data_IF_230192918196
#
_entry.id   IF_230192918196
#
_cell.length_a   1.000
_cell.length_b   1.000
_cell.length_c   1.000
_cell.angle_alpha   90.00
_cell.angle_beta   90.00
_cell.angle_gamma   90.00
#
_symmetry.space_group_name_H-M   'P 1'
#
loop_
_entity.id
_entity.type
_entity.pdbx_description
1 polymer ?
#
# COMPACT_ATOMS: atom_id res chain seq x y z
N UNK A 1 32.84 5.49 16.60
CA UNK A 1 31.54 4.58 15.58
C UNK A 1 32.51 3.19 15.52
N UNK A 2 31.94 2.04 15.66
CA UNK A 2 33.16 0.96 14.93
C UNK A 2 32.77 0.82 13.00
N UNK A 3 34.07 0.58 12.18
CA UNK A 3 34.00 0.54 11.13
C UNK A 3 33.50 -0.36 10.78
N UNK A 4 32.78 -0.75 9.45
CA UNK A 4 32.24 -1.91 8.86
C UNK A 4 32.25 -2.26 7.48
N UNK A 5 32.28 -3.43 7.25
CA UNK A 5 32.22 -3.71 5.75
C UNK A 5 30.74 -4.03 5.83
N UNK A 6 29.96 -3.89 4.41
CA UNK A 6 28.64 -4.72 3.56
C UNK A 6 28.76 -4.70 2.85
N UNK A 7 28.40 -6.02 3.01
CA UNK A 7 27.53 -6.93 1.71
C UNK A 7 25.94 -6.57 1.20
N UNK A 8 25.96 -6.69 0.15
CA UNK A 8 24.57 -6.57 0.10
C UNK A 8 23.98 -7.28 -1.78
N UNK A 9 23.22 -8.02 -1.60
CA UNK A 9 22.08 -8.73 -2.79
C UNK A 9 21.44 -8.37 -2.64
N UNK A 10 20.63 -7.65 -4.05
CA UNK A 10 19.80 -6.80 -4.50
C UNK A 10 18.63 -7.88 -5.20
N UNK A 11 17.63 -8.27 -5.07
CA UNK A 11 16.69 -9.00 -5.42
C UNK A 11 15.39 -8.41 -4.67
N UNK A 12 13.89 -9.49 -5.49
CA UNK A 12 12.66 -9.32 -4.38
C UNK A 12 13.40 -10.24 -2.83
N UNK A 13 13.69 -10.94 -2.64
CA UNK A 13 14.46 -11.17 -1.36
C UNK A 13 15.84 -10.72 -1.48
N UNK A 14 16.00 -9.19 -0.58
CA UNK A 14 17.69 -8.79 -0.44
C UNK A 14 18.52 -9.35 0.53
N UNK A 15 19.32 -9.23 0.69
CA UNK A 15 20.49 -10.18 2.05
C UNK A 15 21.02 -9.04 2.35
N UNK A 16 21.46 -8.78 3.73
CA UNK A 16 22.19 -7.97 4.09
C UNK A 16 23.52 -8.65 4.50
N UNK A 17 24.57 -8.23 4.88
CA UNK A 17 25.86 -9.53 5.81
C UNK A 17 26.59 -7.58 6.06
N UNK A 18 27.14 -7.98 7.14
CA UNK A 18 27.70 -6.93 7.72
C UNK A 18 28.98 -7.89 8.50
N UNK A 19 30.14 -7.46 8.04
CA UNK A 19 31.53 -7.28 9.01
C UNK A 19 32.02 -6.84 9.48
N UNK A 20 33.17 -6.72 10.78
CA UNK A 20 33.66 -5.65 10.68
C UNK A 20 35.39 -5.81 10.49
N UNK A 21 36.00 -4.86 10.98
CA UNK A 21 37.19 -4.48 10.21
C UNK A 21 38.17 -5.51 9.90
N UNK A 22 37.94 -6.85 10.91
CA UNK A 22 38.57 -8.13 11.36
C UNK A 22 38.38 -8.97 10.80
N UNK A 23 36.82 -8.71 9.88
CA UNK A 23 35.89 -9.64 9.04
C UNK A 23 35.26 -10.70 10.28
N UNK A 24 35.36 -10.17 11.33
CA UNK A 24 34.07 -11.41 11.81
C UNK A 24 32.44 -10.85 11.62
N UNK A 25 31.79 -11.56 11.20
CA UNK A 25 30.62 -11.66 10.71
C UNK A 25 29.38 -10.45 12.21
N UNK A 26 29.21 -9.69 12.13
CA UNK A 26 28.23 -8.75 13.22
C UNK A 26 26.56 -9.04 12.69
N UNK A 27 26.40 -8.98 11.63
CA UNK A 27 25.34 -8.96 11.07
C UNK A 27 24.84 -10.14 9.73
N UNK A 28 23.80 -10.70 9.71
CA UNK A 28 23.64 -11.69 8.37
C UNK A 28 21.71 -12.09 8.35
N UNK A 29 21.04 -11.37 7.57
CA UNK A 29 19.80 -11.28 7.28
C UNK A 29 19.28 -11.41 6.06
N UNK A 30 18.04 -11.58 5.76
CA UNK A 30 17.19 -11.70 4.87
C UNK A 30 16.28 -10.55 4.54
N UNK A 31 15.63 -9.92 3.42
CA UNK A 31 14.54 -8.96 3.86
C UNK A 31 13.55 -9.62 2.56
N UNK A 32 12.45 -9.28 2.77
CA UNK A 32 11.23 -9.43 1.82
C UNK A 32 11.26 -8.20 1.13
N UNK A 33 11.03 -7.77 -0.03
CA UNK A 33 11.15 -6.57 -0.45
C UNK A 33 12.00 -5.39 -0.22
N UNK A 34 12.61 -4.38 -0.80
CA UNK A 34 13.42 -3.45 -0.78
C UNK A 34 12.98 -2.39 -0.17
N UNK A 35 13.31 -2.31 1.47
CA UNK A 35 12.64 -1.06 1.92
C UNK A 35 14.39 -0.52 2.47
N UNK A 36 14.61 0.36 1.52
CA UNK A 36 16.04 1.07 2.20
C UNK A 36 16.19 2.27 2.94
N UNK A 37 14.98 2.36 4.22
CA UNK A 37 15.38 2.83 4.82
C UNK A 37 15.25 1.86 6.21
N UNK A 38 14.61 0.86 5.89
CA UNK A 38 15.32 -0.58 7.10
C UNK A 38 16.42 -0.84 6.76
N UNK A 39 17.26 -0.95 5.74
CA UNK A 39 18.64 -1.57 5.44
C UNK A 39 19.33 -0.20 5.90
N UNK A 40 19.42 0.57 5.55
CA UNK A 40 20.10 1.95 6.19
C UNK A 40 20.15 1.95 7.54
N UNK A 41 18.98 1.65 8.53
CA UNK A 41 18.70 1.45 9.92
C UNK A 41 19.96 0.52 10.63
N UNK A 42 19.73 -0.83 9.78
CA UNK A 42 20.27 -1.92 10.11
C UNK A 42 21.87 -1.87 10.02
N UNK A 43 22.28 -0.96 8.94
CA UNK A 43 23.92 -0.61 8.26
C UNK A 43 24.43 0.27 9.90
N UNK A 44 23.75 1.52 10.07
CA UNK A 44 23.74 2.07 11.20
C UNK A 44 23.96 1.82 12.45
N UNK A 45 23.09 0.90 12.96
CA UNK A 45 22.94 0.01 14.19
C UNK A 45 24.18 -0.88 14.12
N UNK A 46 24.96 -1.04 13.17
CA UNK A 46 25.83 -1.96 13.41
C UNK A 46 27.17 -1.31 13.48
N UNK A 47 27.56 0.00 12.51
CA UNK A 47 28.29 0.55 12.52
C UNK A 47 28.34 1.61 10.83
N UNK A 48 29.92 2.18 11.22
CA UNK A 48 29.70 3.02 9.89
C UNK A 48 30.63 2.48 8.81
N UNK A 49 29.93 2.72 7.43
CA UNK A 49 30.38 1.59 6.56
C UNK A 49 31.04 2.37 5.99
N UNK A 50 32.71 1.82 5.83
CA UNK A 50 33.53 2.24 4.76
C UNK A 50 33.50 1.59 3.20
N UNK A 51 33.13 0.42 2.94
CA UNK A 51 32.77 0.16 1.69
C UNK A 51 31.89 -0.81 1.56
N UNK A 52 30.74 -0.83 0.39
CA UNK A 52 29.82 -1.92 0.15
C UNK A 52 29.82 -2.60 -0.71
N UNK A 53 29.74 -3.87 -0.99
CA UNK A 53 30.38 -4.77 -1.89
C UNK A 53 29.00 -5.69 -2.41
N UNK A 54 29.72 -6.44 -3.46
CA UNK A 54 28.65 -7.11 -4.49
C UNK A 54 29.35 -8.11 -4.83
N UNK A 55 28.78 -9.35 -5.24
CA UNK A 55 28.99 -10.33 -5.88
C UNK A 55 29.03 -10.55 -7.12
N UNK A 56 28.28 -9.74 -7.80
CA UNK A 56 28.64 -9.56 -9.09
C UNK A 56 29.76 -8.43 -10.05
N UNK A 57 29.68 -8.32 -11.33
CA UNK A 57 30.83 -7.18 -12.07
C UNK A 57 29.94 -6.48 -12.55
N UNK A 58 29.03 -6.93 -13.08
CA UNK A 58 28.24 -5.26 -12.70
C UNK A 58 27.52 -4.99 -11.90
N UNK A 59 27.49 -3.54 -11.31
CA UNK A 59 26.75 -3.35 -10.15
C UNK A 59 25.34 -3.14 -9.99
N UNK A 60 24.74 -3.97 -8.72
CA UNK A 60 23.31 -3.48 -9.18
C UNK A 60 22.84 -2.19 -8.75
N UNK A 61 22.09 -1.57 -9.34
CA UNK A 61 21.35 -0.52 -8.64
C UNK A 61 21.42 0.44 -7.52
N UNK A 62 20.68 -0.72 -6.70
CA UNK A 62 20.40 -0.68 -4.85
C UNK A 62 21.89 -0.68 -4.55
N UNK A 63 22.86 -1.22 -4.68
CA UNK A 63 23.92 -1.37 -4.19
C UNK A 63 24.76 0.20 -4.97
N UNK A 64 25.01 0.51 -6.03
CA UNK A 64 24.90 1.93 -6.75
C UNK A 64 24.82 2.85 -5.13
N UNK A 65 23.46 2.40 -5.43
CA UNK A 65 22.45 3.75 -4.07
C UNK A 65 22.79 3.77 -2.88
N UNK A 66 23.05 2.51 -2.08
CA UNK A 66 23.54 2.27 -1.13
C UNK A 66 24.70 3.28 -0.66
N UNK A 67 25.76 2.90 -1.80
CA UNK A 67 27.07 3.37 -1.63
C UNK A 67 26.99 4.94 -1.97
N UNK A 68 26.35 5.32 -2.68
CA UNK A 68 25.76 7.10 -2.75
C UNK A 68 25.29 7.34 -1.38
N UNK A 69 24.67 7.05 -0.84
CA UNK A 69 24.05 7.52 0.43
C UNK A 69 24.67 7.46 1.58
N UNK A 70 25.80 6.37 1.56
CA UNK A 70 26.95 6.61 2.71
C UNK A 70 28.08 7.08 2.75
N UNK A 71 27.86 7.81 1.04
CA UNK A 71 29.48 7.88 0.60
C UNK A 71 30.71 6.65 0.71
N UNK A 72 29.79 6.02 0.44
CA UNK A 72 31.18 4.59 0.15
C UNK A 72 31.80 4.00 -1.09
N UNK A 73 32.50 3.89 -1.17
CA UNK A 73 33.03 3.29 -2.19
C UNK A 73 32.71 1.88 -2.52
N UNK A 74 32.28 1.44 -4.16
CA UNK A 74 31.75 -0.13 -4.04
C UNK A 74 33.14 -1.05 -4.48
N UNK A 75 32.84 -2.09 -3.82
CA UNK A 75 34.18 -3.31 -4.02
C UNK A 75 33.27 -4.58 -5.04
N UNK A 76 33.67 -4.52 -6.01
CA UNK A 76 33.23 -5.65 -6.62
C UNK A 76 34.21 -6.56 -7.48
N UNK A 77 33.98 -7.53 -7.90
CA UNK A 77 34.92 -8.91 -8.54
C UNK A 77 34.92 -8.60 -10.13
N UNK A 78 35.82 -8.90 -10.74
CA UNK A 78 36.29 -9.00 -12.20
C UNK A 78 35.08 -9.31 -13.10
N UNK A 79 34.76 -10.09 -12.42
CA UNK A 79 33.85 -11.39 -13.28
C UNK A 79 32.60 -11.67 -11.95
N UNK A 80 31.48 -12.07 -12.06
CA UNK A 80 30.89 -12.33 -11.25
C UNK A 80 31.22 -13.78 -10.90
N UNK A 81 30.70 -13.84 -9.28
CA UNK A 81 31.38 -14.86 -8.56
C UNK A 81 30.62 -16.32 -9.24
N UNK A 82 31.02 -17.64 -9.21
CA UNK A 82 30.39 -18.68 -9.54
C UNK A 82 29.94 -19.08 -7.99
N UNK A 83 28.97 -19.79 -8.32
CA UNK A 83 28.10 -20.50 -6.70
C UNK A 83 29.22 -21.33 -5.64
N UNK A 84 30.05 -21.63 -6.51
CA UNK A 84 31.40 -22.75 -5.98
C UNK A 84 32.35 -21.66 -5.45
N UNK A 85 32.83 -20.86 -5.91
CA UNK A 85 33.31 -19.48 -5.26
C UNK A 85 32.84 -19.11 -4.06
N UNK A 86 31.48 -18.60 -4.00
CA UNK A 86 30.79 -18.11 -2.63
C UNK A 86 30.81 -18.87 -1.58
N UNK A 87 30.48 -20.38 -1.95
CA UNK A 87 30.37 -21.53 -0.69
C UNK A 87 32.02 -21.19 -0.20
N UNK A 88 32.88 -21.18 -1.43
CA UNK A 88 34.45 -21.63 -0.79
C UNK A 88 34.47 -20.75 -0.28
N UNK A 89 34.15 -19.23 -0.05
CA UNK A 89 34.63 -17.90 0.45
C UNK A 89 33.60 -18.07 1.67
N UNK A 90 32.47 -18.66 2.30
CA UNK A 90 32.07 -18.73 2.97
C UNK A 90 31.97 -19.54 3.57
N UNK A 91 32.98 -20.80 3.61
CA UNK A 91 33.35 -22.12 3.87
C UNK A 91 33.00 -22.15 5.96
N UNK A 92 33.78 -21.18 6.58
CA UNK A 92 34.19 -20.81 7.85
C UNK A 92 32.95 -20.40 8.30
N UNK A 93 31.76 -19.92 7.69
CA UNK A 93 30.48 -19.46 8.06
C UNK A 93 29.47 -20.05 7.76
N UNK A 94 29.44 -20.93 7.36
CA UNK A 94 28.00 -21.85 6.46
C UNK A 94 27.54 -22.60 7.25
N UNK A 95 27.85 -22.84 8.78
CA UNK A 95 26.47 -22.71 9.84
C UNK A 95 25.55 -21.69 10.25
N UNK A 96 25.90 -20.55 9.34
CA UNK A 96 25.62 -19.28 9.84
C UNK A 96 24.47 -18.72 8.73
N UNK A 97 24.17 -19.25 7.52
CA UNK A 97 23.54 -18.88 6.57
C UNK A 97 22.21 -19.68 6.19
N UNK A 98 21.51 -19.32 6.05
CA UNK A 98 20.18 -19.81 6.37
C UNK A 98 19.45 -20.05 4.57
N UNK A 99 19.81 -19.35 4.13
CA UNK A 99 19.46 -19.22 2.50
C UNK A 99 20.31 -18.92 1.84
N UNK A 100 19.99 -19.05 0.48
CA UNK A 100 21.10 -18.90 -1.13
C UNK A 100 20.96 -16.95 -1.41
N UNK A 101 20.43 -16.26 -0.81
CA UNK A 101 20.58 -14.92 -0.77
C UNK A 101 21.60 -14.33 0.03
N UNK A 102 21.83 -14.91 1.75
CA UNK A 102 22.22 -14.90 2.82
C UNK A 102 23.51 -15.29 2.38
N UNK A 103 23.68 -16.24 1.66
CA UNK A 103 25.00 -16.88 1.04
C UNK A 103 25.68 -15.91 0.16
N UNK A 104 24.67 -15.11 -0.66
CA UNK A 104 25.57 -13.96 -1.93
C UNK A 104 26.08 -12.72 -1.30
N UNK A 105 24.88 -12.29 -0.32
CA UNK A 105 25.84 -10.98 0.47
C UNK A 105 26.98 -11.80 1.56
N UNK A 106 26.71 -12.37 2.01
CA UNK A 106 28.28 -12.60 2.68
C UNK A 106 29.35 -12.68 1.77
N UNK A 107 29.19 -13.91 0.61
CA UNK A 107 30.08 -14.00 -0.24
C UNK A 107 31.00 -12.43 -0.44
N UNK A 108 29.90 -12.02 -0.82
CA UNK A 108 29.96 -9.91 -1.25
C UNK A 108 31.10 -9.88 -0.04
N UNK A 109 30.80 -9.58 1.15
CA UNK A 109 31.41 -9.21 1.96
C UNK A 109 32.60 -9.25 2.51
N UNK A 110 33.17 -11.02 2.53
CA UNK A 110 33.72 -11.44 3.03
C UNK A 110 35.05 -11.59 1.50
N UNK A 111 34.67 -11.87 0.38
CA UNK A 111 35.15 -11.14 -0.99
C UNK A 111 36.27 -9.59 -0.46
N UNK A 112 34.96 -8.78 -0.51
CA UNK A 112 35.83 -7.29 -0.20
C UNK A 112 36.89 -7.22 0.95
N UNK A 113 36.34 -7.89 2.72
CA UNK A 113 37.44 -8.21 3.70
C UNK A 113 38.56 -8.52 3.13
N UNK A 114 38.41 -9.81 2.39
CA UNK A 114 40.25 -10.23 1.97
C UNK A 114 40.81 -9.72 0.95
N UNK A 115 39.86 -8.63 -0.03
CA UNK A 115 40.36 -7.67 -1.02
C UNK A 115 41.99 -6.59 -0.02
N UNK A 116 40.59 -6.01 1.27
CA UNK A 116 41.66 -5.00 1.83
C UNK A 116 41.81 -5.53 2.92
N UNK A 117 42.18 -6.23 3.63
CA UNK A 117 43.09 -7.48 4.46
C UNK A 117 44.27 -6.73 4.98
N UNK A 118 44.63 -6.45 3.63
CA UNK A 118 46.50 -6.61 3.57
C UNK A 118 46.57 -4.92 4.14
N UNK A 119 45.75 -3.91 3.36
CA UNK A 119 45.83 -2.95 3.15
C UNK A 119 45.15 -2.31 4.79
N UNK A 120 44.41 -3.09 5.69
CA UNK A 120 43.81 -2.90 6.66
C UNK A 120 45.57 -3.62 8.00
N UNK A 121 45.81 -4.69 7.38
CA UNK A 121 47.00 -4.46 8.63
C UNK A 121 48.27 -3.86 8.42
N UNK A 122 48.41 -3.38 6.88
CA UNK A 122 49.97 -2.39 6.82
C UNK A 122 49.43 -1.17 7.99
N UNK A 123 47.92 -0.88 7.56
CA UNK A 123 47.52 0.36 8.52
C UNK A 123 47.71 0.15 10.39
N UNK A 124 47.71 -0.45 10.40
CA UNK A 124 47.32 -1.28 11.81
C UNK A 124 49.22 -1.14 12.37
N UNK A 125 49.97 -1.97 11.52
CA UNK A 125 51.21 -2.10 11.82
C UNK A 125 52.00 -0.55 12.17
N UNK A 126 51.75 0.68 11.20
CA UNK A 126 52.12 1.73 11.01
C UNK A 126 51.43 2.22 12.12
N UNK A 127 50.82 2.45 12.63
CA UNK A 127 49.64 2.82 13.71
C UNK A 127 50.47 2.51 15.22
N UNK A 128 50.46 0.81 15.58
CA UNK A 128 51.29 0.19 16.33
C UNK A 128 52.31 0.91 16.63
N UNK A 129 53.42 0.96 15.74
CA UNK A 129 55.11 1.45 15.34
C UNK A 129 54.66 2.40 16.46
N UNK A 130 53.99 3.25 16.02
CA UNK A 130 53.95 4.53 16.51
C UNK A 130 53.01 5.31 18.00
N UNK A 131 52.14 3.99 18.51
CA UNK A 131 51.76 3.53 19.86
C UNK A 131 50.44 4.59 19.61
N UNK A 132 49.62 4.62 18.26
CA UNK A 132 48.81 5.15 18.32
C UNK A 132 47.44 4.34 17.73
N UNK A 133 47.52 2.90 18.70
CA UNK A 133 46.25 2.04 18.61
C UNK A 133 44.83 2.41 18.85
N UNK A 134 44.71 3.76 19.49
CA UNK A 134 43.26 4.63 19.60
C UNK A 134 43.05 5.14 18.43
N UNK A 135 43.50 5.24 17.60
CA UNK A 135 43.35 5.88 15.89
C UNK A 135 42.97 5.10 15.14
N UNK A 136 42.47 4.11 15.40
CA UNK A 136 42.73 2.46 14.08
C UNK A 136 41.67 3.18 13.98
N UNK A 137 39.98 2.65 14.12
CA UNK A 137 39.07 2.53 13.73
C UNK A 137 38.79 3.78 12.88
N UNK A 138 39.64 5.28 13.13
CA UNK A 138 38.85 6.41 12.64
C UNK A 138 40.28 6.75 11.29
N UNK A 139 40.99 6.05 11.27
CA UNK A 139 42.16 5.89 10.38
C UNK A 139 41.74 5.66 9.44
N UNK A 140 41.55 3.71 9.56
CA UNK A 140 40.48 3.01 8.64
C UNK A 140 39.81 3.70 8.00
N UNK A 141 38.57 4.43 8.64
CA UNK A 141 37.19 5.06 8.31
C UNK A 141 37.61 5.97 7.46
N UNK A 142 38.45 6.80 7.63
CA UNK A 142 38.99 7.96 7.01
C UNK A 142 39.74 8.02 5.48
N UNK A 143 40.34 6.69 5.60
CA UNK A 143 40.90 6.28 4.44
C UNK A 143 40.42 5.54 3.33
N UNK A 144 39.15 5.10 3.93
CA UNK A 144 38.38 4.45 2.74
C UNK A 144 37.45 5.30 2.24
N UNK A 145 37.14 6.47 3.16
CA UNK A 145 36.39 7.79 2.59
C UNK A 145 36.57 8.67 1.65
N UNK A 146 37.96 9.34 2.16
CA UNK A 146 38.88 10.56 1.56
C UNK A 146 39.22 9.66 0.52
N UNK A 147 39.26 10.54 -1.03
CA UNK A 147 39.85 10.01 -2.10
C UNK A 147 41.15 10.70 -2.02
N UNK A 148 42.81 10.56 -1.76
CA UNK A 148 43.86 10.99 -2.15
C UNK A 148 44.50 11.94 -1.05
N UNK A 149 44.01 11.23 -0.04
CA UNK A 149 44.75 11.35 1.10
C UNK A 149 45.81 10.45 1.70
N UNK A 150 46.96 10.85 1.67
CA UNK A 150 48.30 10.00 1.80
C UNK A 150 47.88 9.26 3.69
N UNK A 151 48.56 8.41 4.00
CA UNK A 151 48.46 7.54 5.41
C UNK A 151 48.92 8.72 6.67
N UNK A 152 50.09 9.54 6.47
CA UNK A 152 51.17 10.51 7.21
C UNK A 152 50.60 11.65 7.48
N UNK A 153 49.57 12.50 6.26
CA UNK A 153 48.34 13.28 6.30
C UNK A 153 47.31 13.01 7.30
N UNK A 154 46.84 12.02 7.25
CA UNK A 154 45.84 11.59 7.56
C UNK A 154 45.89 11.28 9.57
N UNK A 155 47.32 10.87 9.51
CA UNK A 155 47.33 10.69 11.15
C UNK A 155 48.20 11.98 11.81
N UNK A 156 48.57 12.59 10.89
CA UNK A 156 48.99 14.30 11.24
C UNK A 156 47.73 14.75 11.27
N UNK A 157 46.82 14.48 10.28
CA UNK A 157 45.53 15.49 10.68
C UNK A 157 44.65 14.96 12.46
N UNK A 158 45.15 13.78 12.49
CA UNK A 158 44.46 13.19 14.24
C UNK A 158 45.60 13.30 15.21
N UNK A 159 46.66 13.49 15.07
CA UNK A 159 47.87 13.38 16.36
C UNK A 159 48.59 15.29 16.33
N UNK A 160 48.52 15.55 15.48
CA UNK A 160 49.07 16.91 14.96
C UNK A 160 48.04 17.78 15.57
N UNK A 161 47.02 17.67 16.39
CA UNK A 161 45.83 18.49 16.64
C UNK A 161 45.62 18.81 18.20
N UNK A 162 47.17 18.16 19.13
CA UNK A 162 48.05 18.48 20.10
C UNK A 162 48.72 19.63 20.48
N UNK A 163 49.44 20.20 19.66
CA UNK A 163 50.95 20.56 19.89
C UNK A 163 51.48 21.81 19.66
N UNK A 164 50.50 22.37 18.33
CA UNK A 164 50.67 23.70 18.25
C UNK A 164 49.93 24.95 17.78
N UNK A 165 49.89 26.23 17.97
CA UNK A 165 48.48 27.39 17.57
C UNK A 165 47.34 27.14 18.18
N UNK A 166 46.99 27.52 19.51
CA UNK A 166 45.94 27.62 20.41
C UNK A 166 45.73 28.89 20.00
N UNK A 167 46.21 30.14 19.37
CA UNK A 167 45.52 31.29 19.70
C UNK A 167 45.47 31.94 17.93
N UNK A 168 46.20 31.79 16.95
CA UNK A 168 45.98 31.65 15.29
C UNK A 168 45.06 30.56 14.40
N UNK A 169 45.25 29.31 14.75
CA UNK A 169 44.12 28.67 14.31
C UNK A 169 42.64 28.49 14.88
N UNK A 170 42.13 28.92 16.05
CA UNK A 170 41.30 29.42 16.70
C UNK A 170 40.30 30.43 16.07
N UNK A 171 40.86 31.60 15.93
CA UNK A 171 40.53 32.59 14.56
C UNK A 171 39.92 32.16 13.43
N UNK A 172 41.11 31.05 12.58
CA UNK A 172 40.28 30.58 11.34
C UNK A 172 39.60 29.25 11.46
N UNK A 173 39.57 28.42 12.67
CA UNK A 173 38.86 27.67 12.55
C UNK A 173 37.42 28.15 13.30
N UNK A 174 37.46 29.37 14.01
CA UNK A 174 36.35 29.78 14.52
C UNK A 174 35.66 30.46 13.13
N UNK A 175 36.28 30.86 12.24
CA UNK A 175 35.87 32.03 10.95
C UNK A 175 35.52 30.32 9.94
N UNK A 176 35.74 29.30 10.12
CA UNK A 176 35.73 28.22 9.27
C UNK A 176 34.45 27.46 9.86
N UNK A 177 34.56 27.12 10.98
CA UNK A 177 33.17 26.84 11.92
C UNK A 177 31.99 27.80 11.49
N UNK A 178 31.77 29.18 11.72
CA UNK A 178 31.30 29.90 11.63
C UNK A 178 30.40 29.93 9.96
N UNK A 179 31.73 30.18 9.21
CA UNK A 179 31.44 29.69 7.76
C UNK A 179 30.30 28.33 7.56
N UNK A 180 31.13 26.85 8.26
CA UNK A 180 30.03 25.90 7.82
C UNK A 180 28.80 25.56 8.71
N UNK A 181 28.63 26.85 9.87
CA UNK A 181 27.78 26.98 11.05
C UNK A 181 26.98 27.83 9.92
N UNK A 182 26.74 28.96 9.32
CA UNK A 182 26.25 29.98 8.83
C UNK A 182 25.73 28.70 7.12
N UNK A 183 26.03 28.07 6.50
CA UNK A 183 25.98 26.87 5.61
C UNK A 183 25.30 26.03 5.70
N UNK A 184 25.47 25.80 7.22
CA UNK A 184 24.39 24.71 7.78
C UNK A 184 23.10 25.18 8.13
N UNK A 185 23.38 26.82 9.13
CA UNK A 185 22.30 27.13 9.02
C UNK A 185 21.47 27.86 7.80
N UNK A 186 22.05 28.08 6.84
CA UNK A 186 20.96 27.83 5.70
C UNK A 186 20.35 27.44 5.23
N UNK A 187 21.02 25.98 4.95
CA UNK A 187 20.39 24.84 4.95
C UNK A 187 19.33 24.23 5.43
N UNK A 188 19.54 24.57 6.62
CA UNK A 188 18.21 24.35 7.80
C UNK A 188 17.04 24.97 7.21
N UNK A 189 17.53 26.56 7.34
CA UNK A 189 16.38 27.66 6.87
C UNK A 189 15.88 27.30 5.84
N UNK A 190 16.77 26.70 4.68
CA UNK A 190 15.55 26.38 3.32
C UNK A 190 15.15 25.31 3.47
N UNK A 191 15.24 24.21 4.32
CA UNK A 191 14.94 22.91 4.31
C UNK A 191 13.47 23.15 5.05
N UNK A 192 13.70 24.42 6.02
CA UNK A 192 12.39 24.41 6.60
C UNK A 192 11.08 25.07 6.12
N UNK A 193 11.62 25.76 4.91
CA UNK A 193 11.08 26.88 3.84
C UNK A 193 10.18 25.78 2.85
N UNK A 194 10.97 24.75 2.50
CA UNK A 194 10.78 23.73 1.56
C UNK A 194 9.39 23.09 2.60
N UNK A 195 9.74 22.57 3.93
CA UNK A 195 8.90 21.51 4.75
C UNK A 195 7.59 22.97 4.57
N UNK A 196 7.79 23.69 5.38
CA UNK A 196 6.41 24.77 4.86
C UNK A 196 5.80 25.07 3.85
N UNK A 197 6.36 24.88 2.79
CA UNK A 197 6.08 24.78 1.85
C UNK A 197 5.06 23.58 1.10
N UNK A 198 5.57 22.39 1.18
CA UNK A 198 5.21 21.05 1.15
C UNK A 198 4.15 20.43 1.88
N UNK A 199 4.44 21.61 3.60
CA UNK A 199 2.99 21.42 4.25
C UNK A 199 1.99 21.94 3.94
N UNK A 200 2.26 23.20 3.10
CA UNK A 200 0.69 23.98 2.34
C UNK A 200 0.37 23.17 1.64
N UNK A 201 0.81 22.78 0.39
CA UNK A 201 0.62 21.83 -0.89
C UNK A 201 -0.01 20.81 0.13
N UNK A 202 0.62 19.75 0.83
CA UNK A 202 -0.07 19.00 1.56
C UNK A 202 -1.51 19.12 1.73
N UNK A 203 -1.84 20.53 2.76
CA UNK A 203 -2.90 21.07 3.18
C UNK A 203 -3.77 21.18 2.14
N UNK A 204 -3.39 21.86 0.84
CA UNK A 204 -4.71 21.89 -0.03
C UNK A 204 -4.59 20.85 -0.68
N UNK A 205 -3.94 20.28 -1.10
CA UNK A 205 -4.18 18.53 -1.73
C UNK A 205 -5.72 18.17 -0.57
N UNK A 206 -5.36 18.23 0.56
CA UNK A 206 -6.01 17.39 1.60
C UNK A 206 -7.61 18.06 1.05
N UNK A 207 -7.79 19.30 1.30
CA UNK A 207 -8.86 20.17 1.10
C UNK A 207 -9.16 19.94 -0.53
N UNK A 208 -8.71 19.99 -1.49
CA UNK A 208 -9.06 19.71 -2.88
C UNK A 208 -9.74 18.01 -2.84
N UNK A 209 -9.06 17.81 -2.41
CA UNK A 209 -9.41 15.78 -2.13
C UNK A 209 -11.31 15.39 -1.26
N UNK A 210 -11.13 16.15 -0.68
CA UNK A 210 -12.62 16.40 0.19
C UNK A 210 -13.51 17.12 -0.53
N UNK A 211 -13.27 18.32 -1.27
CA UNK A 211 -14.26 18.32 -2.78
C UNK A 211 -14.36 17.18 -3.34
N UNK A 212 -13.65 16.73 -4.01
CA UNK A 212 -13.90 16.42 -4.61
C UNK A 212 -14.61 14.46 -4.05
N UNK A 213 -14.41 14.67 -2.75
CA UNK A 213 -15.30 12.95 -2.58
C UNK A 213 -16.61 13.89 -2.27
N UNK A 214 -17.30 15.05 -2.13
CA UNK A 214 -18.05 15.51 -2.18
C UNK A 214 -18.82 15.35 -3.61
N UNK A 215 -18.18 15.85 -4.79
CA UNK A 215 -18.35 16.21 -6.08
C UNK A 215 -18.96 14.57 -6.81
N UNK A 216 -18.03 13.36 -5.94
CA UNK A 216 -18.47 12.26 -6.38
C UNK A 216 -20.10 11.71 -5.57
N UNK A 217 -20.13 12.05 -4.06
CA UNK A 217 -21.76 11.75 -3.91
C UNK A 217 -22.67 12.28 -4.20
N UNK A 218 -22.30 13.93 -4.69
CA UNK A 218 -23.21 14.13 -5.49
C UNK A 218 -23.90 14.15 -7.16
N UNK A 219 -22.64 13.15 -7.60
CA UNK A 219 -22.73 12.39 -9.11
C UNK A 219 -23.48 11.88 -8.40
N UNK A 220 -23.21 10.42 -7.51
CA UNK A 220 -24.37 9.49 -7.57
C UNK A 220 -25.45 9.64 -7.44
N UNK A 221 -26.02 10.78 -6.40
CA UNK A 221 -27.17 11.05 -6.32
C UNK A 221 -27.82 11.89 -7.47
N UNK A 222 -27.11 12.39 -8.16
CA UNK A 222 -27.47 12.73 -9.10
C UNK A 222 -28.04 11.32 -10.58
N UNK A 223 -27.42 10.92 -10.72
CA UNK A 223 -27.59 9.37 -11.33
C UNK A 223 -28.90 8.52 -10.96
N UNK A 224 -28.85 8.30 -9.78
CA UNK A 224 -29.76 7.68 -9.06
C UNK A 224 -31.18 9.07 -9.39
N UNK A 225 -31.11 10.14 -8.62
CA UNK A 225 -32.68 11.32 -9.51
C UNK A 225 -32.49 11.07 -10.93
N UNK A 226 -31.91 11.18 -11.73
CA UNK A 226 -31.98 10.61 -13.32
C UNK A 226 -32.53 9.36 -13.43
N UNK A 227 -32.33 8.43 -12.84
CA UNK A 227 -32.98 7.12 -13.31
C UNK A 227 -34.41 6.75 -13.00
N UNK A 228 -34.37 7.60 -11.51
CA UNK A 228 -35.75 7.48 -10.96
C UNK A 228 -37.10 8.36 -11.93
N UNK A 229 -36.36 9.55 -12.32
CA UNK A 229 -37.39 10.73 -13.23
C UNK A 229 -37.52 9.90 -14.39
N UNK A 230 -36.66 9.17 -15.19
CA UNK A 230 -36.23 8.45 -16.38
C UNK A 230 -37.85 7.19 -16.29
N UNK A 231 -37.78 6.29 -15.10
CA UNK A 231 -38.86 5.58 -14.32
C UNK A 231 -40.51 6.12 -14.57
N UNK A 232 -40.63 7.35 -13.59
CA UNK A 232 -41.74 8.62 -13.71
C UNK A 232 -42.28 9.09 -14.55
N UNK A 233 -41.27 9.14 -15.77
CA UNK A 233 -41.74 9.42 -16.84
C UNK A 233 -42.35 8.29 -17.78
N UNK A 234 -41.21 7.33 -17.89
CA UNK A 234 -42.22 6.06 -18.47
C UNK A 234 -43.71 5.40 -17.62
N UNK A 235 -43.71 5.84 -16.37
CA UNK A 235 -45.17 5.51 -15.85
C UNK A 235 -46.05 6.15 -16.28
N UNK A 236 -45.74 7.75 -16.37
CA UNK A 236 -46.76 8.54 -17.00
C UNK A 236 -47.10 8.27 -18.86
N UNK A 237 -45.93 7.57 -19.27
CA UNK A 237 -46.47 6.79 -20.80
C UNK A 237 -47.33 6.29 -20.37
N UNK A 238 -47.11 4.82 -19.64
CA UNK A 238 -48.24 3.85 -19.59
C UNK A 238 -49.34 4.33 -19.24
N UNK A 239 -49.35 5.37 -18.55
CA UNK A 239 -50.93 5.79 -17.86
C UNK A 239 -51.87 6.75 -19.25
N UNK A 240 -51.03 7.17 -20.08
CA UNK A 240 -51.48 7.69 -21.32
C UNK A 240 -51.76 6.81 -22.49
N UNK A 241 -51.12 5.42 -22.26
CA UNK A 241 -51.57 4.89 -23.17
C UNK A 241 -52.70 3.90 -23.03
N UNK A 242 -53.72 4.42 -21.57
CA UNK A 242 -54.62 3.41 -21.41
C UNK A 242 -54.38 2.53 -20.20
N UNK A 243 -53.02 1.94 -20.09
CA UNK A 243 -52.55 0.96 -19.06
C UNK A 243 -51.98 1.42 -17.81
N UNK A 244 -52.39 0.20 -16.93
CA UNK A 244 -51.81 0.07 -15.77
C UNK A 244 -50.48 -0.03 -14.97
N UNK A 245 -49.97 0.76 -14.74
CA UNK A 245 -48.23 0.85 -15.21
C UNK A 245 -47.73 0.41 -13.65
N UNK A 246 -46.71 -0.92 -14.19
CA UNK A 246 -46.03 -1.99 -13.38
C UNK A 246 -44.63 -1.62 -13.44
N UNK A 247 -43.90 -1.74 -12.12
CA UNK A 247 -42.26 -1.47 -11.86
C UNK A 247 -42.24 -2.50 -11.92
N UNK A 248 -41.01 -3.02 -12.22
CA UNK A 248 -40.23 -4.17 -12.28
C UNK A 248 -38.80 -4.19 -11.64
N UNK A 249 -38.87 -5.12 -10.16
CA UNK A 249 -37.79 -5.01 -9.54
C UNK A 249 -37.40 -6.59 -10.00
N UNK A 250 -35.81 -6.54 -10.08
CA UNK A 250 -35.19 -8.02 -10.14
C UNK A 250 -34.89 -8.16 -9.09
N UNK A 251 -34.37 -7.44 -7.93
CA UNK A 251 -34.60 -7.99 -6.65
C UNK A 251 -35.06 -6.78 -5.39
N UNK A 252 -35.86 -6.92 -4.88
CA UNK A 252 -36.84 -6.45 -3.83
C UNK A 252 -36.31 -5.50 -3.43
N UNK A 253 -34.98 -4.62 -2.97
CA UNK A 253 -34.44 -4.32 -1.83
C UNK A 253 -34.14 -2.49 -2.07
N UNK A 254 -33.47 -1.99 -1.04
CA UNK A 254 -33.40 -0.28 -0.61
C UNK A 254 -34.94 0.33 -1.22
N UNK A 255 -35.86 -0.43 -0.78
CA UNK A 255 -36.95 -0.32 -0.78
C UNK A 255 -37.28 1.55 -0.05
N UNK A 256 -36.74 1.90 1.18
CA UNK A 256 -36.89 3.18 1.15
C UNK A 256 -36.42 3.99 0.24
N UNK A 257 -35.37 4.30 -0.26
CA UNK A 257 -34.51 4.88 -1.12
C UNK A 257 -35.72 4.57 -2.34
N UNK A 258 -36.06 3.72 -2.93
CA UNK A 258 -37.13 3.63 -3.80
C UNK A 258 -38.10 4.26 -3.67
N UNK A 259 -39.12 4.24 -2.82
CA UNK A 259 -40.58 4.77 -2.32
C UNK A 259 -40.22 6.54 -2.09
N UNK A 260 -38.87 6.78 -1.51
CA UNK A 260 -38.89 8.38 -1.26
C UNK A 260 -38.44 9.37 -2.71
N UNK A 261 -38.24 8.55 -3.82
CA UNK A 261 -38.10 8.90 -5.31
C UNK A 261 -39.72 8.59 -5.93
N UNK A 262 -39.88 7.56 -6.16
CA UNK A 262 -40.97 6.98 -7.14
C UNK A 262 -42.16 6.93 -6.21
N UNK A 263 -42.55 6.85 -4.70
CA UNK A 263 -43.87 6.50 -4.25
C UNK A 263 -44.29 4.84 -4.50
N UNK A 264 -44.22 4.03 -3.56
CA UNK A 264 -44.56 2.78 -3.82
C UNK A 264 -46.21 2.37 -3.04
N UNK A 265 -46.66 3.56 -2.69
CA UNK A 265 -48.21 3.09 -2.35
C UNK A 265 -49.13 3.11 -3.49
N UNK A 266 -49.77 2.12 -3.41
CA UNK A 266 -50.26 2.13 -4.50
C UNK A 266 -49.93 1.63 -5.91
N UNK A 267 -48.81 1.54 -6.37
CA UNK A 267 -47.93 0.76 -7.20
C UNK A 267 -48.47 -0.87 -7.40
N UNK A 268 -48.22 -1.00 -8.58
CA UNK A 268 -48.26 -2.41 -9.28
C UNK A 268 -46.56 -2.71 -9.15
N UNK A 269 -46.22 -3.94 -8.33
CA UNK A 269 -45.10 -4.33 -8.72
C UNK A 269 -44.92 -5.71 -9.06
N UNK A 270 -43.68 -5.94 -10.27
CA UNK A 270 -43.08 -7.21 -10.97
C UNK A 270 -42.30 -7.62 -10.05
N UNK A 271 -42.14 -8.52 -9.54
CA UNK A 271 -40.49 -9.38 -9.25
C UNK A 271 -41.00 -11.10 -8.93
N UNK A 272 -39.68 -11.53 -8.95
CA UNK A 272 -39.89 -13.06 -9.13
C UNK A 272 -38.92 -13.37 -7.65
N UNK A 273 -38.10 -12.22 -6.61
CA UNK A 273 -37.89 -12.15 -5.30
C UNK A 273 -38.68 -12.46 -4.79
N UNK A 274 -38.85 -14.31 -3.94
CA UNK A 274 -40.03 -14.19 -3.33
C UNK A 274 -39.21 -14.06 -1.95
N UNK A 275 -38.15 -14.26 -1.24
CA UNK A 275 -37.47 -13.37 -0.18
C UNK A 275 -37.79 -12.32 0.14
N UNK A 276 -37.67 -11.43 -0.55
CA UNK A 276 -38.44 -9.73 -0.74
C UNK A 276 -39.85 -9.45 -0.50
N UNK A 277 -40.74 -10.49 -1.05
CA UNK A 277 -42.50 -10.28 -1.27
C UNK A 277 -42.34 -9.84 0.35
N UNK A 278 -41.95 -10.11 1.48
CA UNK A 278 -42.66 -9.96 2.94
C UNK A 278 -42.07 -8.28 3.31
N UNK A 279 -41.15 -8.10 2.32
CA UNK A 279 -40.26 -6.40 2.89
C UNK A 279 -41.67 -5.37 2.34
N UNK A 280 -42.81 -5.39 0.76
CA UNK A 280 -43.18 -4.88 0.30
C UNK A 280 -44.52 -4.30 1.62
N UNK A 281 -44.42 -5.22 2.32
CA UNK A 281 -45.83 -5.25 3.61
C UNK A 281 -45.93 -3.82 4.37
N UNK A 282 -44.84 -3.08 4.27
CA UNK A 282 -44.89 -2.29 4.87
C UNK A 282 -45.12 -0.64 3.90
N UNK A 283 -45.11 -0.41 2.53
CA UNK A 283 -45.19 0.48 1.30
C UNK A 283 -46.57 0.41 0.77
N UNK A 284 -47.83 -0.34 1.69
CA UNK A 284 -48.89 0.02 0.67
C UNK A 284 -49.30 -0.02 -0.66
N UNK A 285 -48.74 -1.52 -1.09
CA UNK A 285 -48.87 -1.50 -2.91
C UNK A 285 -50.07 -2.02 -3.24
N UNK A 286 -50.30 -1.98 -4.39
CA UNK A 286 -51.46 -2.25 -5.05
C UNK A 286 -51.77 -3.40 -5.24
N UNK A 287 -50.80 -4.41 -5.56
CA UNK A 287 -50.38 -5.78 -5.90
C UNK A 287 -49.12 -6.19 -6.16
N UNK A 288 -48.47 -7.37 -6.10
CA UNK A 288 -47.50 -8.33 -6.76
C UNK A 288 -47.80 -9.09 -7.54
N UNK A 289 -47.14 -8.49 -8.82
CA UNK A 289 -47.39 -9.70 -9.47
C UNK A 289 -45.87 -10.61 -9.97
N UNK A 290 -46.20 -12.15 -10.31
CA UNK A 290 -45.16 -12.71 -10.22
C UNK A 290 -45.16 -14.47 -10.80
N UNK A 291 -44.08 -15.06 -11.19
CA UNK A 291 -44.33 -16.20 -12.66
C UNK A 291 -44.00 -16.98 -10.76
N UNK A 292 -43.03 -16.92 -10.16
CA UNK A 292 -43.28 -17.80 -9.19
C UNK A 292 -43.86 -18.44 -8.10
N UNK A 293 -44.47 -19.47 -7.75
CA UNK A 293 -45.24 -19.90 -6.47
C UNK A 293 -44.57 -19.54 -5.62
N UNK A 294 -45.38 -19.00 -4.12
CA UNK A 294 -45.24 -18.26 -2.87
C UNK A 294 -45.65 -18.95 -1.77
N UNK A 295 -45.19 -19.66 -0.54
CA UNK A 295 -45.84 -19.83 0.27
C UNK A 295 -46.54 -19.08 1.74
N UNK A 296 -45.64 -18.42 1.86
CA UNK A 296 -46.23 -17.13 3.07
C UNK A 296 -47.19 -16.14 2.25
N UNK A 297 -48.33 -16.08 2.49
CA UNK A 297 -49.19 -14.76 2.11
C UNK A 297 -49.09 -13.31 2.01
N UNK A 298 -48.72 -12.67 1.55
CA UNK A 298 -48.20 -11.50 2.25
C UNK A 298 -49.42 -10.23 2.10
N UNK A 299 -49.54 -9.08 3.01
CA UNK A 299 -50.30 -8.58 3.06
C UNK A 299 -51.29 -7.75 1.97
N UNK A 300 -50.74 -8.01 1.14
CA UNK A 300 -50.91 -7.09 -0.71
C UNK A 300 -51.72 -8.13 -1.40
N UNK A 301 -52.71 -8.17 -2.76
CA UNK A 301 -52.98 -9.39 -3.08
C UNK A 301 -51.13 -9.35 -4.06
N UNK A 302 -51.31 -11.01 -4.50
CA UNK A 302 -50.11 -11.30 -5.48
C UNK A 302 -50.31 -12.31 -6.21
N UNK A 303 -50.64 -11.63 -7.75
CA UNK A 303 -51.09 -12.68 -8.83
C UNK A 303 -50.20 -13.25 -9.57
N UNK A 304 -50.33 -14.28 -9.96
CA UNK A 304 -49.54 -14.99 -10.97
C UNK A 304 -49.48 -14.55 -12.11
N UNK A 305 -48.69 -14.20 -12.93
CA UNK A 305 -48.59 -14.08 -14.37
C UNK A 305 -47.07 -14.01 -15.81
N UNK A 306 -47.44 -14.29 -16.50
CA UNK A 306 -46.22 -14.77 -17.30
C UNK A 306 -45.81 -13.22 -17.74
N UNK A 307 -44.33 -12.66 -17.71
CA UNK A 307 -43.84 -11.32 -17.90
C UNK A 307 -44.58 -11.12 -19.29
N UNK A 308 -44.26 -12.01 -20.52
CA UNK A 308 -44.72 -12.24 -22.01
C UNK A 308 -45.85 -11.05 -22.51
N UNK A 309 -47.20 -11.46 -20.88
CA UNK A 309 -48.26 -11.22 -21.27
C UNK A 309 -48.39 -9.40 -20.88
N UNK A 310 -47.10 -8.84 -20.74
CA UNK A 310 -46.53 -7.42 -20.29
C UNK A 310 -46.24 -6.26 -21.57
N UNK A 311 -46.87 -5.24 -21.23
CA UNK A 311 -46.41 -4.29 -22.38
C UNK A 311 -44.85 -3.32 -22.34
N UNK A 312 -43.83 -4.25 -22.55
CA UNK A 312 -42.88 -3.23 -21.78
C UNK A 312 -42.35 -1.45 -22.83
N UNK A 313 -42.71 -0.35 -21.69
CA UNK A 313 -42.48 0.55 -22.00
C UNK A 313 -41.11 1.78 -21.28
N UNK A 314 -40.84 1.55 -22.27
CA UNK A 314 -38.79 2.03 -21.15
C UNK A 314 -38.90 1.08 -20.08
N UNK A 315 -38.66 1.46 -19.51
CA UNK A 315 -37.81 1.16 -18.17
C UNK A 315 -38.97 0.19 -17.29
N UNK A 316 -40.19 0.50 -17.25
CA UNK A 316 -41.62 -0.48 -16.91
C UNK A 316 -42.59 -0.91 -17.67
N UNK A 317 -43.76 -1.78 -17.37
CA UNK A 317 -44.55 -2.18 -17.97
C UNK A 317 -45.91 -1.89 -17.76
N UNK A 318 -46.85 -2.01 -18.49
CA UNK A 318 -48.08 -1.71 -19.04
C UNK A 318 -49.22 -3.24 -18.89
N UNK A 319 -50.11 -3.44 -18.18
CA UNK A 319 -50.96 -4.22 -18.28
C UNK A 319 -52.13 -3.38 -18.61
N UNK A 320 -53.48 -4.28 -19.57
CA UNK A 320 -54.68 -3.86 -19.29
C UNK A 320 -55.09 -4.02 -17.89
N UNK A 321 -56.44 -2.45 -17.55
CA UNK A 321 -57.39 -2.49 -16.15
C UNK A 321 -57.64 -3.64 -16.32
N UNK A 322 -58.61 -4.16 -17.21
CA UNK A 322 -59.77 -5.76 -17.05
C UNK A 322 -59.20 -6.37 -16.23
N UNK A 323 -58.16 -6.74 -17.50
CA UNK A 323 -57.48 -7.96 -17.30
C UNK A 323 -56.65 -8.21 -16.21
N UNK A 324 -56.36 -7.35 -15.54
CA UNK A 324 -55.79 -6.90 -13.90
C UNK A 324 -56.63 -7.38 -12.68
N UNK A 325 -57.66 -6.65 -13.16
CA UNK A 325 -59.03 -7.03 -12.27
C UNK A 325 -59.60 -8.29 -12.36
N UNK A 326 -59.66 -9.03 -13.24
CA UNK A 326 -60.09 -10.04 -13.23
C UNK A 326 -59.16 -10.87 -12.13
N UNK A 327 -57.72 -10.92 -12.52
CA UNK A 327 -56.94 -12.18 -12.37
C UNK A 327 -56.22 -11.59 -10.53
N UNK A 328 -56.66 -10.62 -10.29
CA UNK A 328 -56.80 -9.69 -8.88
C UNK A 328 -58.03 -10.31 -7.86
N UNK A 329 -59.43 -10.17 -8.63
CA UNK A 329 -60.43 -11.13 -7.69
C UNK A 329 -59.98 -12.73 -7.64
N UNK A 330 -59.56 -13.30 -8.72
CA UNK A 330 -59.38 -14.91 -8.97
C UNK A 330 -58.29 -15.08 -7.66
N UNK A 331 -56.97 -14.47 -7.59
CA UNK A 331 -56.12 -14.17 -6.53
C UNK A 331 -56.65 -14.29 -5.21
N UNK A 332 -58.10 -13.07 -4.76
CA UNK A 332 -58.03 -12.91 -3.92
C UNK A 332 -58.91 -14.10 -3.20
N UNK A 333 -59.56 -14.72 -4.13
CA UNK A 333 -60.55 -15.66 -3.57
C UNK A 333 -59.99 -17.18 -3.64
N UNK A 334 -59.05 -17.25 -3.90
CA UNK A 334 -57.89 -18.24 -4.10
C UNK A 334 -57.21 -17.88 -2.37
N UNK A 335 -56.49 -17.12 -2.29
CA UNK A 335 -56.53 -16.35 -0.71
C UNK A 335 -57.24 -16.83 0.30
N UNK A 336 -58.56 -16.26 -0.31
CA UNK A 336 -59.65 -16.76 0.79
C UNK A 336 -59.90 -18.22 1.09
N UNK A 337 -59.73 -18.77 0.68
CA UNK A 337 -60.28 -20.10 0.27
C UNK A 337 -59.25 -20.90 1.17
N UNK A 338 -57.67 -20.80 0.76
CA UNK A 338 -57.19 -21.26 1.53
C UNK A 338 -57.03 -20.73 2.73
N UNK A 339 -57.07 -19.46 3.69
CA UNK A 339 -57.27 -18.74 4.71
C UNK A 339 -58.64 -19.69 5.92
N UNK A 340 -59.77 -19.89 4.65
CA UNK A 340 -60.62 -20.50 5.31
C UNK A 340 -60.28 -22.53 5.85
N UNK A 341 -59.77 -22.91 4.67
CA UNK A 341 -58.84 -24.14 5.33
C UNK A 341 -57.96 -24.17 6.11
N UNK A 342 -57.47 -23.49 6.05
CA UNK A 342 -56.39 -23.12 7.45
C UNK A 342 -57.18 -23.07 8.88
N UNK A 343 -57.61 -22.65 9.06
CA UNK A 343 -58.34 -21.97 10.15
C UNK A 343 -59.40 -22.78 10.46
N UNK A 344 -60.17 -24.01 9.39
CA UNK A 344 -60.91 -24.72 10.32
C UNK A 344 -59.97 -26.00 10.34
N UNK A 345 -58.91 -25.95 9.61
CA UNK A 345 -57.80 -27.12 10.34
C UNK A 345 -57.36 -26.68 11.96
N UNK A 346 -56.84 -25.13 11.98
CA UNK A 346 -56.52 -25.18 13.31
C UNK A 346 -58.01 -25.36 14.36
N UNK A 347 -59.26 -25.17 14.14
CA UNK A 347 -60.50 -25.15 14.95
C UNK A 347 -60.32 -26.36 14.95
N UNK A 348 -60.16 -27.29 14.39
CA UNK A 348 -60.57 -29.30 14.53
C UNK A 348 -59.51 -29.60 15.19
N UNK A 349 -58.23 -29.25 15.16
CA UNK A 349 -56.87 -29.88 15.66
C UNK A 349 -56.69 -29.43 17.33
#
# INVERSE_FOLDING_TARGET
MRSIIVGFDAGLNSALAILSINGELLHLSTFRGYDKGVIIRQILKNGRPILIASDKKETPKAVKELARTFGCRILRPRRDLSREEKEEIVKECKDKIEDDHQLDALASALFAYRRIKKKIELVERYLRERGLDEYRDSVIYYLFKLKGLNLEQLINRLVGEKKETKEEKAAVEEKKREESMVEFLRERIELERQLKEMREEVSSYRKLKLKFDELLEYKSKFEKLKHYFEILRDLEKVRSMGLQPIIYMEKIENLEEVDSYIGLEGRIIFSNDVEGFSMLNNYGIKCLLTEVPFEKQPKYPVVKIDRGELVKVGNVYGIDEKKLDLRMKEALKEALKKWVEEERERIYS
#
